data_IF_229091411935
#
_entry.id   IF_229091411935
#
_cell.length_a   1.000
_cell.length_b   1.000
_cell.length_c   1.000
_cell.angle_alpha   90.00
_cell.angle_beta   90.00
_cell.angle_gamma   90.00
#
_symmetry.space_group_name_H-M   'P 1'
#
loop_
_entity.id
_entity.type
_entity.pdbx_description
1 polymer ?
#
# COMPACT_ATOMS: atom_id res chain seq x y z
N UNK A 1 -3.30 -1.12 -77.51
CA UNK A 1 -4.75 -1.11 -76.24
C UNK A 1 -5.30 -1.90 -75.56
N UNK A 2 -4.49 -1.58 -74.46
CA UNK A 2 -4.80 -2.80 -73.20
C UNK A 2 -5.27 -1.72 -72.47
N UNK A 3 -6.39 -2.17 -71.56
CA UNK A 3 -6.82 -1.15 -70.58
C UNK A 3 -5.64 -1.94 -68.83
N UNK A 4 -5.48 -1.46 -68.00
CA UNK A 4 -4.79 -1.57 -67.04
C UNK A 4 -6.15 -1.86 -65.84
N UNK A 5 -6.52 -2.47 -65.49
CA UNK A 5 -7.11 -2.78 -64.32
C UNK A 5 -6.79 -2.98 -63.34
N UNK A 6 -6.93 -1.68 -62.23
CA UNK A 6 -6.82 -1.19 -61.02
C UNK A 6 -7.19 -2.32 -60.29
N UNK A 7 -6.72 -3.07 -58.95
CA UNK A 7 -6.85 -3.76 -58.21
C UNK A 7 -7.16 -3.04 -56.68
N UNK A 8 -8.34 -2.44 -56.82
CA UNK A 8 -8.22 -2.00 -54.95
C UNK A 8 -8.26 -3.37 -54.15
N UNK A 9 -7.42 -2.94 -53.23
CA UNK A 9 -7.02 -3.92 -52.29
C UNK A 9 -7.93 -3.30 -50.86
N UNK A 10 -9.22 -3.74 -50.68
CA UNK A 10 -9.92 -3.35 -49.27
C UNK A 10 -9.17 -3.63 -48.23
N UNK A 11 -8.23 -2.92 -47.07
CA UNK A 11 -7.69 -3.40 -45.88
C UNK A 11 -9.06 -3.78 -44.65
N UNK A 12 -9.46 -5.00 -44.56
CA UNK A 12 -10.35 -5.04 -43.68
C UNK A 12 -9.45 -4.47 -42.43
N UNK A 13 -9.90 -3.16 -41.57
CA UNK A 13 -9.70 -2.71 -40.22
C UNK A 13 -10.13 -3.40 -39.87
N UNK A 14 -10.31 -4.61 -38.93
CA UNK A 14 -10.26 -5.20 -37.25
C UNK A 14 -10.81 -4.79 -36.11
N UNK A 15 -11.58 -3.48 -35.97
CA UNK A 15 -11.60 -3.18 -34.67
C UNK A 15 -11.96 -3.59 -33.77
N UNK A 16 -11.16 -4.82 -33.31
CA UNK A 16 -11.76 -5.15 -31.90
C UNK A 16 -11.58 -4.19 -30.60
N UNK A 17 -13.90 -4.74 -30.32
CA UNK A 17 -14.17 -3.82 -29.50
C UNK A 17 -13.40 -4.80 -28.24
N UNK A 18 -12.47 -4.37 -27.64
CA UNK A 18 -12.63 -4.71 -25.75
C UNK A 18 -13.73 -3.96 -25.35
N UNK A 19 -14.46 -5.08 -24.89
CA UNK A 19 -15.24 -4.83 -24.21
C UNK A 19 -15.15 -5.14 -22.81
N UNK A 20 -15.01 -3.77 -21.84
CA UNK A 20 -15.26 -3.56 -20.39
C UNK A 20 -15.46 -5.26 -19.84
N UNK A 21 -15.22 -5.98 -19.21
CA UNK A 21 -15.48 -6.74 -17.98
C UNK A 21 -16.24 -5.82 -17.36
N UNK A 22 -17.85 -6.53 -16.92
CA UNK A 22 -18.32 -6.19 -15.34
C UNK A 22 -17.67 -6.62 -14.30
N UNK A 23 -17.58 -5.34 -13.63
CA UNK A 23 -16.81 -5.97 -12.30
C UNK A 23 -17.75 -7.22 -11.70
N UNK A 24 -19.01 -7.64 -12.04
CA UNK A 24 -19.54 -8.91 -11.34
C UNK A 24 -19.32 -9.91 -11.51
N UNK A 25 -18.54 -10.49 -12.97
CA UNK A 25 -17.77 -11.20 -13.42
C UNK A 25 -16.13 -11.25 -12.67
N UNK A 26 -15.77 -10.47 -12.24
CA UNK A 26 -14.14 -10.43 -11.83
C UNK A 26 -13.97 -10.80 -10.02
N UNK A 27 -15.20 -9.89 -10.03
CA UNK A 27 -15.36 -9.75 -7.95
C UNK A 27 -16.86 -10.21 -7.57
N UNK A 28 -16.75 -10.60 -6.17
CA UNK A 28 -18.08 -10.42 -5.59
C UNK A 28 -17.49 -10.27 -3.97
N UNK A 29 -18.29 -8.38 -4.09
CA UNK A 29 -18.38 -7.92 -2.93
C UNK A 29 -19.20 -7.84 -1.65
N UNK A 30 -18.26 -8.87 -0.57
CA UNK A 30 -18.81 -8.75 1.10
C UNK A 30 -18.28 -7.44 1.59
N UNK A 31 -19.39 -6.93 2.14
CA UNK A 31 -19.12 -6.42 3.41
C UNK A 31 -18.85 -6.69 4.64
N UNK A 32 -17.90 -6.53 5.51
CA UNK A 32 -17.67 -7.05 6.81
C UNK A 32 -18.02 -6.23 7.95
N UNK A 33 -18.21 -4.84 7.56
CA UNK A 33 -18.06 -3.75 8.23
C UNK A 33 -18.52 -2.66 8.21
N UNK A 34 -20.12 -2.10 8.92
CA UNK A 34 -20.15 -1.21 7.94
C UNK A 34 -20.71 0.19 8.63
N UNK A 35 -19.66 0.13 9.77
CA UNK A 35 -19.98 1.12 10.62
C UNK A 35 -18.44 1.96 11.10
N UNK A 36 -17.65 1.87 10.95
CA UNK A 36 -16.42 2.55 11.04
C UNK A 36 -15.56 3.71 10.48
N UNK A 37 -14.97 4.49 11.90
CA UNK A 37 -15.34 5.85 11.91
C UNK A 37 -14.24 5.97 10.51
N UNK A 38 -13.33 6.41 9.93
CA UNK A 38 -12.63 6.86 9.09
C UNK A 38 -12.07 5.23 8.40
N UNK A 39 -11.71 4.48 8.89
CA UNK A 39 -10.85 3.27 8.17
C UNK A 39 -9.48 3.79 7.94
N UNK A 40 -9.12 4.01 8.70
CA UNK A 40 -7.12 5.04 8.64
C UNK A 40 -6.21 3.91 7.66
N UNK A 41 -6.35 2.52 8.15
CA UNK A 41 -5.68 1.94 7.32
C UNK A 41 -5.85 -0.26 8.12
N UNK A 42 -5.22 -0.53 6.97
CA UNK A 42 -5.72 -1.99 7.14
C UNK A 42 -4.37 -2.70 6.69
N UNK A 43 -4.25 -3.87 7.24
CA UNK A 43 -3.33 -5.29 7.05
C UNK A 43 -4.06 -6.71 6.87
N UNK A 44 -3.24 -7.32 6.06
CA UNK A 44 -3.89 -8.73 6.43
C UNK A 44 -2.64 -9.41 6.85
N UNK A 45 -3.11 -10.21 8.06
CA UNK A 45 -2.08 -11.47 8.27
C UNK A 45 -2.79 -11.93 9.59
N UNK A 46 -2.05 -13.56 9.97
CA UNK A 46 -2.74 -14.45 11.26
C UNK A 46 -2.32 -14.07 12.39
N UNK A 47 -3.56 -13.57 13.07
CA UNK A 47 -3.37 -12.92 14.54
C UNK A 47 -3.64 -14.00 15.76
N UNK A 48 -4.51 -15.04 15.24
CA UNK A 48 -4.08 -15.57 16.25
C UNK A 48 -3.53 -17.30 16.12
N UNK A 49 -3.04 -17.16 15.07
CA UNK A 49 -1.98 -18.16 14.52
C UNK A 49 -3.18 -19.68 14.28
N UNK A 50 -3.82 -19.58 14.05
CA UNK A 50 -4.38 -20.54 12.50
C UNK A 50 -4.20 -21.33 11.46
N UNK A 51 -3.12 -20.01 11.35
CA UNK A 51 -3.07 -20.41 9.55
C UNK A 51 -3.57 -19.96 8.77
N UNK A 52 -4.40 -18.86 8.97
CA UNK A 52 -5.11 -18.20 7.77
C UNK A 52 -5.15 -16.71 8.41
N UNK A 53 -4.95 -15.96 7.30
CA UNK A 53 -4.81 -14.66 7.26
C UNK A 53 -5.88 -13.71 7.76
N UNK A 54 -5.92 -12.67 8.71
CA UNK A 54 -7.32 -12.25 9.33
C UNK A 54 -7.24 -11.08 8.69
N UNK A 55 -8.01 -10.34 9.06
CA UNK A 55 -8.30 -8.51 8.90
C UNK A 55 -7.84 -7.83 9.51
N UNK A 56 -6.97 -6.77 9.16
CA UNK A 56 -6.94 -5.37 10.79
C UNK A 56 -6.92 -4.56 10.52
N UNK A 57 -7.61 -3.84 11.00
CA UNK A 57 -7.89 -2.47 11.09
C UNK A 57 -7.70 -1.43 11.76
N UNK A 58 -6.95 -0.31 11.56
CA UNK A 58 -6.82 0.46 12.51
C UNK A 58 -7.97 1.87 11.83
N UNK A 59 -8.86 2.14 12.98
CA UNK A 59 -9.47 3.30 12.55
C UNK A 59 -9.19 4.55 13.32
N UNK A 60 -10.15 5.19 13.71
CA UNK A 60 -10.21 6.66 14.35
C UNK A 60 -9.90 6.54 15.91
N UNK A 61 -10.27 5.90 16.48
CA UNK A 61 -10.36 5.49 17.79
C UNK A 61 -10.00 4.09 18.69
N UNK A 62 -9.96 3.30 17.59
CA UNK A 62 -9.80 1.83 17.92
C UNK A 62 -8.94 0.87 16.92
N UNK A 63 -8.33 -0.45 17.58
CA UNK A 63 -7.87 -1.27 16.57
C UNK A 63 -8.36 -2.47 16.93
N UNK A 64 -9.00 -3.00 15.44
CA UNK A 64 -9.58 -4.23 15.89
C UNK A 64 -8.76 -5.41 14.12
N UNK A 65 -9.42 -6.53 14.45
CA UNK A 65 -9.14 -6.98 13.44
C UNK A 65 -11.03 -8.23 13.55
N UNK A 66 -10.46 -8.45 12.20
CA UNK A 66 -11.86 -9.16 11.80
C UNK A 66 -11.19 -11.22 11.54
N UNK A 67 -11.73 -11.78 12.32
CA UNK A 67 -11.32 -13.14 12.20
C UNK A 67 -11.73 -13.81 11.28
N UNK A 68 -10.84 -14.76 9.93
CA UNK A 68 -10.88 -15.57 9.34
C UNK A 68 -11.69 -17.02 9.73
N UNK A 69 -12.62 -17.73 9.58
CA UNK A 69 -13.05 -17.09 8.02
C UNK A 69 -14.97 -16.73 8.27
N UNK A 70 -15.00 -16.30 9.61
CA UNK A 70 -16.41 -15.47 9.95
C UNK A 70 -16.07 -14.64 10.22
N UNK A 71 -15.10 -13.74 9.94
CA UNK A 71 -15.42 -12.37 9.87
C UNK A 71 -15.93 -11.47 11.14
N UNK A 72 -15.72 -11.99 12.63
CA UNK A 72 -16.22 -11.89 13.76
C UNK A 72 -15.00 -10.76 14.23
N UNK A 73 -15.50 -9.50 14.55
CA UNK A 73 -14.87 -8.29 14.92
C UNK A 73 -13.82 -8.48 16.06
N UNK A 74 -12.88 -8.33 16.70
CA UNK A 74 -12.31 -8.42 18.05
C UNK A 74 -11.59 -7.22 18.29
N UNK A 75 -11.96 -6.19 18.81
CA UNK A 75 -11.60 -4.95 19.43
C UNK A 75 -10.23 -5.31 20.34
N UNK A 76 -9.30 -5.04 19.90
CA UNK A 76 -7.51 -5.09 20.96
C UNK A 76 -7.28 -4.15 21.58
N UNK A 77 -7.85 -2.89 20.85
CA UNK A 77 -7.27 -1.56 21.71
C UNK A 77 -8.27 -0.72 21.11
N UNK A 78 -8.87 0.35 22.59
CA UNK A 78 -9.13 1.28 22.37
C UNK A 78 -8.66 2.71 22.05
N UNK A 79 -8.65 3.64 22.35
CA UNK A 79 -8.30 4.76 22.07
C UNK A 79 -7.03 5.06 22.57
N UNK A 80 -5.79 4.96 21.93
CA UNK A 80 -3.97 5.38 22.64
C UNK A 80 -3.58 6.56 23.18
N UNK A 81 -4.53 7.32 22.45
CA UNK A 81 -4.53 9.01 22.63
C UNK A 81 -5.32 10.19 22.85
N UNK A 82 -5.51 11.45 22.66
CA UNK A 82 -6.66 12.09 22.51
C UNK A 82 -6.59 12.29 20.86
N UNK A 83 -6.18 11.99 20.03
CA UNK A 83 -6.24 12.11 18.62
C UNK A 83 -6.10 10.97 18.08
N UNK A 84 -6.51 10.58 16.62
CA UNK A 84 -6.94 9.51 15.92
C UNK A 84 -5.80 8.22 16.06
N UNK A 85 -6.08 7.10 15.86
CA UNK A 85 -4.88 6.54 15.21
C UNK A 85 -5.02 6.89 13.56
N UNK A 86 -2.98 6.21 12.72
CA UNK A 86 -3.31 6.76 11.50
C UNK A 86 -2.74 5.51 10.96
N UNK A 87 -2.39 4.53 11.44
CA UNK A 87 -1.32 3.58 10.81
C UNK A 87 -1.10 2.22 11.83
N UNK A 88 -1.10 1.30 10.68
CA UNK A 88 -0.93 -0.16 11.69
C UNK A 88 0.61 -0.66 10.50
N UNK A 89 1.03 -1.81 11.18
CA UNK A 89 2.02 -2.65 11.16
C UNK A 89 1.73 -3.92 11.58
N UNK A 90 1.49 -5.07 11.36
CA UNK A 90 1.52 -6.44 11.02
C UNK A 90 2.52 -7.12 10.53
N UNK A 91 3.43 -8.50 11.07
CA UNK A 91 3.84 -9.35 10.68
C UNK A 91 4.39 -10.07 11.42
N UNK A 92 4.63 -11.73 11.49
CA UNK A 92 5.43 -12.16 11.98
C UNK A 92 6.60 -12.41 12.16
N UNK A 93 6.73 -11.78 13.22
CA UNK A 93 8.55 -11.26 13.05
C UNK A 93 9.66 -12.35 13.96
N UNK A 94 9.10 -12.63 14.70
CA UNK A 94 9.70 -13.86 15.83
C UNK A 94 9.58 -15.40 15.38
N UNK A 95 8.46 -15.46 14.08
CA UNK A 95 8.50 -16.89 13.70
C UNK A 95 7.20 -17.84 15.08
N UNK A 96 6.44 -17.27 15.33
CA UNK A 96 5.86 -18.02 16.78
C UNK A 96 4.43 -18.29 15.28
N UNK A 97 3.90 -17.73 14.16
CA UNK A 97 2.74 -18.06 13.38
C UNK A 97 1.68 -16.67 13.97
N UNK A 98 1.93 -15.73 14.76
CA UNK A 98 1.49 -14.73 15.28
C UNK A 98 2.47 -13.25 14.63
N UNK A 99 1.32 -12.15 14.14
CA UNK A 99 1.43 -11.09 13.77
C UNK A 99 2.25 -10.24 14.98
N UNK A 100 3.46 -9.35 15.22
CA UNK A 100 3.88 -8.87 15.98
C UNK A 100 2.65 -7.30 15.00
N UNK A 101 1.92 -6.64 16.00
CA UNK A 101 1.21 -5.17 16.13
C UNK A 101 1.69 -3.99 16.25
N UNK A 102 1.91 -2.78 15.62
CA UNK A 102 2.54 -1.39 16.18
C UNK A 102 1.62 -0.58 15.24
N UNK A 103 1.16 0.45 15.68
CA UNK A 103 -0.10 1.50 15.67
C UNK A 103 0.76 2.90 16.19
N UNK A 104 0.57 3.26 14.95
CA UNK A 104 1.00 4.80 14.89
C UNK A 104 -0.95 5.81 15.44
N UNK A 105 -0.55 7.03 16.35
CA UNK A 105 -1.43 7.57 16.93
C UNK A 105 -1.05 8.96 16.99
N UNK A 106 -2.18 9.49 17.31
CA UNK A 106 -1.69 11.18 18.00
C UNK A 106 -2.08 11.72 16.89
N UNK A 107 -2.88 11.42 15.71
CA UNK A 107 -2.60 12.26 14.66
C UNK A 107 -3.15 13.29 14.31
N UNK A 108 -2.51 14.45 14.04
CA UNK A 108 -2.46 15.49 13.57
C UNK A 108 -1.66 16.19 12.44
N UNK A 109 -2.01 16.40 11.25
CA UNK A 109 -0.92 16.74 9.82
C UNK A 109 -0.68 17.73 9.78
N UNK A 110 -1.40 18.87 10.64
CA UNK A 110 -1.03 19.81 10.50
C UNK A 110 -0.25 20.63 12.03
N UNK A 111 0.23 19.70 12.97
CA UNK A 111 0.99 19.99 14.14
C UNK A 111 2.23 19.26 13.49
N UNK A 112 3.08 19.87 13.24
CA UNK A 112 4.47 19.02 12.62
C UNK A 112 5.70 19.08 14.11
N UNK A 113 5.09 19.64 14.98
CA UNK A 113 5.65 19.84 16.43
C UNK A 113 5.24 18.61 17.46
N UNK A 114 4.04 18.78 17.85
CA UNK A 114 3.50 18.00 19.05
C UNK A 114 2.65 16.82 18.70
N UNK A 115 2.25 16.44 17.23
CA UNK A 115 1.55 15.39 17.16
C UNK A 115 2.85 13.98 17.31
N UNK A 116 2.11 12.59 16.77
CA UNK A 116 2.45 11.34 16.18
C UNK A 116 2.72 10.76 17.77
N UNK A 117 2.09 8.89 17.75
CA UNK A 117 2.69 8.97 18.79
C UNK A 117 3.00 6.77 18.08
N UNK A 118 3.92 5.94 18.73
CA UNK A 118 3.74 4.77 18.46
C UNK A 118 3.74 4.14 19.62
N UNK A 119 3.21 3.09 19.40
CA UNK A 119 2.59 1.69 20.16
C UNK A 119 3.07 0.48 19.41
N UNK A 120 3.31 -0.26 20.34
CA UNK A 120 3.40 -1.92 20.05
C UNK A 120 2.26 -2.24 21.07
N UNK A 121 1.53 -3.26 20.31
CA UNK A 121 0.73 -3.93 21.28
C UNK A 121 0.58 -5.40 21.37
N UNK A 122 1.09 -5.45 22.83
CA UNK A 122 0.91 -6.64 23.28
C UNK A 122 -0.11 -7.61 23.63
N UNK A 123 0.08 -8.75 23.02
CA UNK A 123 -1.43 -9.47 23.45
C UNK A 123 -1.80 -9.68 24.78
N UNK A 124 -3.07 -9.85 24.52
CA UNK A 124 -3.89 -10.60 26.39
C UNK A 124 -3.04 -11.94 26.20
N UNK A 125 -4.01 -12.01 27.28
CA UNK A 125 -4.84 -13.13 27.72
C UNK A 125 -4.97 -14.17 26.25
N UNK A 126 -5.88 -13.71 25.32
CA UNK A 126 -6.29 -14.20 24.26
C UNK A 126 -5.76 -13.15 23.05
N UNK A 127 -5.77 -13.78 21.90
CA UNK A 127 -6.10 -12.65 20.41
C UNK A 127 -6.93 -11.88 20.82
N UNK A 128 -7.94 -12.37 21.26
CA UNK A 128 -9.41 -11.60 20.94
C UNK A 128 -9.40 -9.89 21.72
N UNK A 129 -7.96 -10.01 22.33
CA UNK A 129 -8.27 -8.39 23.81
C UNK A 129 -8.69 -8.73 24.75
N UNK A 130 -8.45 -7.35 25.44
CA UNK A 130 -7.29 -6.18 25.29
C UNK A 130 -5.98 -6.32 24.89
N UNK A 131 -5.10 -5.67 24.20
CA UNK A 131 -3.86 -6.21 24.26
C UNK A 131 -3.42 -4.86 24.91
N UNK A 132 -2.17 -5.18 25.76
CA UNK A 132 -1.29 -4.00 26.50
C UNK A 132 -0.89 -3.24 25.39
N UNK A 133 -0.82 -1.67 25.58
CA UNK A 133 -0.25 -0.93 24.79
C UNK A 133 0.92 -0.60 25.25
N UNK A 134 2.83 -0.24 24.47
CA UNK A 134 3.73 0.16 24.91
C UNK A 134 4.64 1.30 24.36
N UNK A 135 4.01 2.08 24.70
CA UNK A 135 4.57 3.62 23.92
C UNK A 135 6.25 3.40 23.60
N UNK A 136 6.87 3.69 22.06
CA UNK A 136 7.75 4.13 21.74
C UNK A 136 8.43 5.04 21.44
N UNK A 137 9.33 5.30 20.96
CA UNK A 137 9.69 6.88 20.78
C UNK A 137 8.99 7.10 19.51
N UNK A 138 9.04 8.56 19.62
CA UNK A 138 8.40 9.07 17.63
C UNK A 138 8.63 10.63 17.11
N UNK A 139 8.86 10.47 16.08
CA UNK A 139 8.47 11.76 15.69
C UNK A 139 7.52 12.36 15.26
N UNK A 140 7.15 13.77 15.07
CA UNK A 140 5.61 14.18 15.13
C UNK A 140 5.48 13.39 13.80
N UNK A 141 4.30 13.77 13.73
CA UNK A 141 3.47 13.68 12.39
C UNK A 141 3.37 11.75 11.72
N UNK A 142 3.75 10.96 12.70
CA UNK A 142 4.07 9.64 12.25
C UNK A 142 2.19 9.39 11.21
N UNK A 143 2.86 8.65 10.26
CA UNK A 143 1.82 8.21 9.23
C UNK A 143 1.71 7.31 8.32
N UNK A 144 3.14 6.16 8.35
CA UNK A 144 3.44 4.98 7.89
C UNK A 144 4.08 3.83 8.56
N UNK A 145 4.17 3.06 8.75
CA UNK A 145 4.65 2.02 9.39
C UNK A 145 4.48 0.54 9.19
N UNK A 146 5.91 -0.11 8.54
CA UNK A 146 5.73 -1.83 8.39
C UNK A 146 7.17 -2.16 9.44
N UNK A 147 6.71 -3.66 8.84
CA UNK A 147 7.66 -4.78 9.91
C UNK A 147 8.61 -4.69 8.48
N UNK A 148 10.12 -4.92 8.62
CA UNK A 148 10.91 -4.93 7.36
C UNK A 148 12.09 -5.57 8.18
N UNK A 149 12.13 -6.70 7.15
CA UNK A 149 13.65 -8.02 7.74
C UNK A 149 14.77 -7.15 7.15
N UNK A 150 15.78 -6.84 8.05
CA UNK A 150 16.75 -6.69 8.04
C UNK A 150 17.60 -7.74 7.71
N UNK A 151 19.63 -7.33 7.94
CA UNK A 151 20.55 -8.38 8.02
C UNK A 151 19.79 -9.73 9.04
N UNK A 152 20.77 -11.03 8.93
CA UNK A 152 20.47 -12.20 9.75
C UNK A 152 19.36 -12.32 10.05
N UNK A 153 18.28 -12.04 9.13
CA UNK A 153 16.71 -12.21 9.30
C UNK A 153 16.34 -11.77 10.20
N UNK A 154 16.75 -10.69 10.68
CA UNK A 154 16.12 -9.84 12.15
C UNK A 154 14.86 -8.78 11.52
N UNK A 155 14.19 -9.07 12.30
CA UNK A 155 13.10 -7.70 11.87
C UNK A 155 13.25 -6.14 12.97
N UNK A 156 12.77 -5.23 12.27
CA UNK A 156 12.98 -4.60 12.77
C UNK A 156 11.52 -3.67 12.56
N UNK A 157 11.17 -2.35 13.04
CA UNK A 157 9.75 -1.94 12.95
C UNK A 157 10.32 -0.27 12.06
N UNK A 158 9.60 0.14 10.82
CA UNK A 158 9.99 1.04 10.33
C UNK A 158 8.78 2.20 10.23
N UNK A 159 9.13 3.55 10.48
CA UNK A 159 8.33 4.49 10.73
C UNK A 159 8.57 5.80 9.98
N UNK A 160 7.42 6.11 9.07
CA UNK A 160 7.49 6.85 8.05
C UNK A 160 6.73 8.18 8.71
N UNK A 161 7.47 9.49 9.11
CA UNK A 161 6.40 10.58 9.62
C UNK A 161 5.93 11.52 7.94
N UNK A 162 4.83 11.92 8.01
CA UNK A 162 4.33 13.01 6.99
C UNK A 162 5.20 14.10 6.49
N UNK A 163 5.60 14.50 7.62
CA UNK A 163 6.73 15.98 7.59
C UNK A 163 7.22 15.88 8.38
N UNK A 164 8.49 16.80 8.28
CA UNK A 164 9.88 16.98 9.50
C UNK A 164 9.29 17.67 10.40
N UNK A 165 9.89 18.12 11.32
CA UNK A 165 9.93 18.96 12.76
C UNK A 165 9.67 20.04 12.60
N UNK A 166 8.69 20.68 12.66
CA UNK A 166 8.55 22.26 12.59
C UNK A 166 8.62 22.80 11.30
N UNK A 167 8.15 21.61 9.90
CA UNK A 167 8.09 21.84 9.08
C UNK A 167 6.46 22.74 8.60
N UNK A 168 6.24 23.35 7.91
CA UNK A 168 4.86 24.12 6.98
C UNK A 168 4.28 22.42 6.55
N UNK A 169 2.95 22.34 7.47
CA UNK A 169 2.33 21.31 6.80
C UNK A 169 1.70 21.31 5.34
N UNK A 170 1.76 22.52 4.99
CA UNK A 170 0.98 22.76 3.55
C UNK A 170 1.86 22.85 2.39
N UNK A 171 3.39 23.20 2.71
CA UNK A 171 4.32 23.29 1.55
C UNK A 171 5.16 21.80 1.85
N UNK A 172 4.79 21.53 2.90
CA UNK A 172 6.48 20.47 3.24
C UNK A 172 7.98 21.61 3.74
N UNK A 173 7.60 23.01 3.52
CA UNK A 173 9.23 23.86 3.43
C UNK A 173 9.36 23.64 4.98
N UNK A 174 10.65 23.51 4.83
CA UNK A 174 11.80 23.12 6.28
C UNK A 174 12.74 21.88 6.68
N UNK A 175 12.76 21.45 7.36
CA UNK A 175 14.01 20.35 7.80
C UNK A 175 13.69 18.70 7.22
N UNK A 176 14.38 18.19 6.82
CA UNK A 176 14.41 16.81 6.68
C UNK A 176 13.60 16.14 7.81
N UNK A 177 12.24 15.41 7.31
CA UNK A 177 11.97 14.26 7.96
C UNK A 177 12.64 13.21 8.89
N UNK A 178 12.41 12.48 9.95
CA UNK A 178 13.17 11.51 10.06
C UNK A 178 12.67 10.55 10.08
N UNK A 179 12.67 9.71 8.65
CA UNK A 179 12.49 8.38 9.01
C UNK A 179 13.26 7.28 9.61
N UNK A 180 12.90 6.75 10.13
CA UNK A 180 13.10 6.02 11.58
C UNK A 180 13.26 4.65 11.91
N UNK A 181 13.82 3.44 11.77
CA UNK A 181 13.73 1.68 12.02
C UNK A 181 13.97 1.67 13.13
N UNK A 182 13.07 1.00 13.72
CA UNK A 182 13.35 0.61 15.54
C UNK A 182 13.87 -0.76 15.74
N UNK A 183 14.84 -1.14 16.12
CA UNK A 183 15.04 -2.39 16.65
C UNK A 183 14.83 -2.83 18.01
N UNK A 184 14.22 -4.50 17.66
CA UNK A 184 13.57 -4.75 18.61
C UNK A 184 14.86 -4.81 19.90
N UNK A 185 13.89 -4.89 21.40
CA UNK A 185 14.91 -5.40 22.59
C UNK A 185 15.59 -6.81 22.21
N UNK A 186 16.75 -7.39 22.72
CA UNK A 186 17.43 -8.42 22.57
C UNK A 186 18.07 -8.79 23.67
N UNK A 187 18.63 -10.30 24.01
CA UNK A 187 19.38 -10.59 24.98
C UNK A 187 20.46 -9.56 26.09
N UNK A 188 21.15 -8.85 25.15
CA UNK A 188 21.93 -7.94 25.44
C UNK A 188 21.40 -6.87 25.53
N UNK A 189 20.07 -6.18 25.45
CA UNK A 189 19.59 -4.83 25.45
C UNK A 189 17.79 -4.77 25.48
N UNK A 190 17.68 -4.24 26.66
CA UNK A 190 16.25 -4.18 27.18
C UNK A 190 15.24 -3.27 26.69
N UNK A 191 16.02 -2.61 25.78
CA UNK A 191 14.93 -1.17 25.03
C UNK A 191 15.38 -1.23 23.53
N UNK A 192 14.49 -0.81 23.49
CA UNK A 192 13.73 -0.32 21.63
C UNK A 192 15.20 0.25 21.32
N UNK A 193 16.26 0.69 20.17
CA UNK A 193 16.31 1.45 20.21
C UNK A 193 16.35 1.97 18.58
N UNK A 194 16.25 3.54 18.06
CA UNK A 194 16.16 3.84 16.71
C UNK A 194 17.34 4.40 15.67
N UNK A 195 17.57 4.11 14.67
CA UNK A 195 18.39 4.12 13.74
C UNK A 195 17.79 5.46 12.30
N UNK A 196 18.75 6.32 11.78
CA UNK A 196 18.27 7.18 10.70
C UNK A 196 18.56 5.89 9.45
N UNK A 197 17.16 5.57 8.99
CA UNK A 197 17.35 5.24 7.56
C UNK A 197 17.44 6.43 6.87
N UNK A 198 16.38 7.75 6.50
CA UNK A 198 16.74 8.90 5.76
C UNK A 198 16.25 9.79 5.99
N UNK A 199 16.65 11.22 6.12
CA UNK A 199 16.20 12.42 6.55
C UNK A 199 16.62 13.52 5.58
N UNK A 200 16.32 12.85 4.03
CA UNK A 200 16.33 13.88 2.46
C UNK A 200 14.90 14.45 2.28
N UNK A 201 13.64 13.48 3.02
CA UNK A 201 12.50 13.95 2.20
C UNK A 201 11.83 15.14 3.38
N UNK A 202 11.03 16.00 2.76
CA UNK A 202 10.27 16.80 3.67
C UNK A 202 8.80 16.75 3.76
N UNK A 203 8.36 16.07 2.77
CA UNK A 203 6.91 15.35 2.73
C UNK A 203 6.45 14.64 1.70
N UNK A 204 6.27 13.01 2.66
CA UNK A 204 6.22 11.52 2.57
C UNK A 204 4.89 11.39 2.47
N UNK A 205 4.37 10.46 1.42
CA UNK A 205 2.91 9.55 2.26
C UNK A 205 2.82 8.17 2.06
N UNK A 206 3.20 7.95 1.66
CA UNK A 206 3.02 6.15 1.64
C UNK A 206 5.46 5.44 1.11
N UNK A 207 5.01 4.37 1.28
CA UNK A 207 6.47 3.54 1.01
C UNK A 207 5.94 2.04 1.16
N UNK A 208 6.90 1.09 -0.03
CA UNK A 208 6.57 -0.10 -0.09
C UNK A 208 7.65 -1.03 0.18
N UNK A 209 7.53 -2.22 0.49
CA UNK A 209 9.12 -2.91 0.67
C UNK A 209 9.52 -4.03 -0.18
N UNK A 210 10.29 -3.49 -1.00
CA UNK A 210 11.02 -4.79 -2.28
C UNK A 210 12.00 -5.58 -1.27
N UNK A 211 11.50 -7.00 -1.56
CA UNK A 211 12.18 -8.08 -1.09
C UNK A 211 13.12 -8.31 -2.15
N UNK A 212 13.83 -8.93 -1.61
CA UNK A 212 15.45 -9.44 -2.30
C UNK A 212 15.33 -10.56 -2.73
N UNK A 213 14.59 -11.68 -2.22
CA UNK A 213 14.45 -13.03 -1.70
C UNK A 213 14.65 -13.09 -0.27
N UNK A 214 13.91 -14.62 0.02
CA UNK A 214 13.87 -15.08 1.48
C UNK A 214 15.28 -14.87 2.66
N UNK A 215 16.37 -14.86 1.75
CA UNK A 215 17.68 -14.70 2.82
C UNK A 215 18.34 -13.28 2.64
N UNK A 216 17.97 -12.37 2.01
CA UNK A 216 18.23 -11.09 1.95
C UNK A 216 17.21 -10.05 2.72
N UNK A 217 18.07 -9.13 2.90
CA UNK A 217 17.26 -7.41 3.78
C UNK A 217 16.58 -7.07 2.64
N UNK A 218 15.64 -6.89 2.94
CA UNK A 218 14.45 -5.95 2.14
C UNK A 218 14.98 -4.50 2.01
N UNK A 219 14.36 -3.83 0.74
CA UNK A 219 14.85 -2.37 0.37
C UNK A 219 13.20 -1.51 0.84
N UNK A 220 13.47 -0.60 0.62
CA UNK A 220 12.56 0.10 0.84
C UNK A 220 12.11 1.22 -0.44
N UNK A 221 10.64 1.47 -1.09
CA UNK A 221 10.27 2.32 -2.48
C UNK A 221 9.40 3.41 -1.54
N UNK A 222 10.27 4.34 -1.45
CA UNK A 222 9.58 5.77 -0.67
C UNK A 222 8.85 6.29 -1.65
N UNK A 223 7.63 6.69 -1.93
CA UNK A 223 7.02 8.22 -2.34
C UNK A 223 7.21 9.59 -1.21
N UNK A 224 7.58 10.38 -2.07
CA UNK A 224 7.65 11.85 -1.13
C UNK A 224 7.20 13.06 -2.37
N UNK A 225 7.56 14.27 -1.87
CA UNK A 225 7.30 15.53 -2.79
C UNK A 225 8.80 15.33 -3.61
N UNK A 226 9.74 14.76 -2.80
CA UNK A 226 11.10 15.05 -3.83
C UNK A 226 10.90 13.84 -4.62
N UNK A 227 9.96 13.05 -4.85
CA UNK A 227 9.68 12.34 -6.04
C UNK A 227 10.18 10.58 -5.33
N UNK A 228 10.72 9.49 -5.99
CA UNK A 228 10.32 8.34 -5.45
C UNK A 228 11.77 7.73 -5.12
N UNK A 229 11.93 7.58 -4.51
CA UNK A 229 13.21 6.31 -4.14
C UNK A 229 13.35 5.35 -3.43
N UNK A 230 14.35 4.70 -3.67
CA UNK A 230 15.05 3.34 -3.11
C UNK A 230 16.05 3.28 -2.16
N UNK A 231 15.21 2.85 -1.52
CA UNK A 231 16.38 2.64 0.29
C UNK A 231 17.13 1.66 0.32
N UNK A 232 18.11 1.32 0.13
CA UNK A 232 18.75 0.26 0.49
C UNK A 232 19.81 0.16 1.58
N UNK A 233 19.48 -1.03 2.59
CA UNK A 233 19.99 -0.92 3.80
C UNK A 233 21.27 -1.58 3.69
N UNK A 234 23.18 -0.91 2.93
CA UNK A 234 24.10 -1.26 3.16
C UNK A 234 25.01 0.09 4.11
N UNK A 235 24.10 1.14 4.23
CA UNK A 235 24.64 2.14 5.21
C UNK A 235 23.66 2.96 6.11
N UNK A 236 24.12 3.63 7.42
CA UNK A 236 23.24 4.46 8.03
C UNK A 236 23.77 5.46 8.02
N UNK A 237 22.60 6.57 7.40
CA UNK A 237 22.05 6.76 6.44
C UNK A 237 21.40 5.39 5.84
N UNK A 238 20.66 5.20 5.00
CA UNK A 238 20.24 4.23 4.29
C UNK A 238 20.64 4.47 2.52
N UNK A 239 21.30 3.97 1.80
CA UNK A 239 21.34 4.94 0.41
C UNK A 239 20.46 4.76 -0.37
N UNK A 240 20.46 5.77 -0.75
CA UNK A 240 18.98 6.35 -1.77
C UNK A 240 19.50 6.74 -2.92
N UNK A 241 18.46 5.96 -3.91
CA UNK A 241 18.94 6.18 -5.51
C UNK A 241 17.00 6.56 -6.24
N UNK A 242 17.28 7.80 -6.09
CA UNK A 242 15.89 9.08 -7.12
C UNK A 242 15.68 7.58 -8.12
N UNK A 243 14.52 6.98 -8.53
CA UNK A 243 13.72 6.67 -9.63
C UNK A 243 13.01 7.49 -10.41
N UNK A 244 12.11 8.24 -10.09
CA UNK A 244 11.30 9.36 -10.15
C UNK A 244 11.40 10.68 -9.35
N UNK A 245 11.55 11.82 -10.09
CA UNK A 245 11.85 13.35 -9.99
C UNK A 245 10.53 13.83 -9.45
N UNK A 246 9.37 13.26 -10.09
CA UNK A 246 7.71 13.61 -10.00
C UNK A 246 7.45 13.58 -9.13
N UNK A 247 6.63 14.04 -7.81
CA UNK A 247 6.18 14.35 -6.52
C UNK A 247 5.32 12.78 -6.38
N UNK A 248 5.01 12.01 -5.38
CA UNK A 248 3.93 10.92 -5.50
C UNK A 248 3.52 11.00 -3.63
N UNK A 249 2.64 10.34 -3.71
CA UNK A 249 1.74 10.14 -2.69
C UNK A 249 2.13 8.27 -2.22
N UNK A 250 1.42 7.43 -2.86
CA UNK A 250 1.15 6.18 -3.34
C UNK A 250 2.43 5.59 -4.09
N UNK A 251 3.01 4.86 -3.31
CA UNK A 251 3.91 3.72 -4.31
C UNK A 251 3.93 2.55 -4.09
N UNK A 252 3.49 1.34 -5.61
CA UNK A 252 4.18 0.05 -5.33
C UNK A 252 4.65 -0.21 -5.99
N UNK A 253 5.67 -1.43 -6.19
CA UNK A 253 6.56 -2.18 -7.41
C UNK A 253 5.45 -3.48 -7.70
N UNK A 254 5.48 -3.94 -8.64
CA UNK A 254 4.99 -4.66 -9.48
C UNK A 254 6.23 -5.72 -10.69
N UNK A 255 5.86 -6.95 -11.38
CA UNK A 255 6.40 -7.23 -12.50
C UNK A 255 5.69 -7.27 -13.65
N UNK A 256 6.22 -7.03 -14.52
CA UNK A 256 5.41 -7.41 -16.44
C UNK A 256 5.65 -8.61 -16.90
N UNK A 257 4.78 -8.66 -17.53
CA UNK A 257 4.62 -10.17 -18.14
C UNK A 257 6.14 -10.35 -18.60
N UNK A 258 6.83 -9.35 -19.64
CA UNK A 258 8.27 -10.07 -19.91
C UNK A 258 9.06 -9.58 -18.67
N UNK A 259 8.96 -9.76 -16.90
CA UNK A 259 9.58 -9.97 -16.20
C UNK A 259 10.58 -8.56 -15.68
N UNK A 260 10.06 -7.71 -16.10
CA UNK A 260 10.69 -5.97 -16.07
C UNK A 260 10.27 -5.53 -15.17
N UNK A 261 10.58 -5.13 -14.14
CA UNK A 261 9.99 -4.33 -12.52
C UNK A 261 9.39 -2.70 -13.41
N UNK A 262 8.18 -2.72 -12.39
CA UNK A 262 7.61 -1.36 -12.76
C UNK A 262 6.99 -0.64 -11.44
N UNK A 263 6.92 0.53 -11.32
CA UNK A 263 6.96 1.15 -10.06
C UNK A 263 5.68 1.97 -10.51
N UNK A 264 4.21 1.69 -9.69
CA UNK A 264 2.95 2.06 -9.67
C UNK A 264 3.09 3.53 -8.40
N UNK A 265 2.45 4.57 -8.71
CA UNK A 265 2.29 5.78 -8.54
C UNK A 265 0.92 6.47 -8.69
N UNK A 266 0.70 6.93 -7.07
CA UNK A 266 -0.12 8.11 -7.58
C UNK A 266 0.41 9.12 -7.13
N UNK A 267 0.10 10.78 -8.07
CA UNK A 267 0.67 11.48 -8.47
C UNK A 267 0.09 12.90 -8.36
N UNK A 268 -0.01 14.10 -7.97
CA UNK A 268 1.34 14.38 -6.73
C UNK A 268 0.52 13.92 -5.23
N UNK A 269 0.94 14.09 -4.04
CA UNK A 269 0.57 13.47 -3.08
C UNK A 269 -1.59 13.62 -3.26
N UNK A 270 -1.74 12.63 -2.64
CA UNK A 270 -3.11 12.69 -2.57
C UNK A 270 -4.22 13.13 -4.17
N UNK A 271 -3.11 12.82 -5.09
CA UNK A 271 -3.52 13.12 -6.54
C UNK A 271 -4.23 12.73 -7.51
N UNK A 272 -4.28 13.55 -8.30
CA UNK A 272 -5.26 13.03 -9.56
C UNK A 272 -4.87 12.00 -10.75
N UNK A 273 -3.30 11.41 -10.75
CA UNK A 273 -2.67 10.81 -11.49
C UNK A 273 -2.55 9.41 -11.05
N UNK A 274 -2.75 8.38 -11.77
CA UNK A 274 -2.20 6.84 -11.60
C UNK A 274 -1.10 6.85 -12.59
N UNK A 275 -0.20 6.54 -12.32
CA UNK A 275 1.40 6.47 -13.29
C UNK A 275 1.80 5.53 -12.92
N UNK A 276 2.84 4.51 -14.42
CA UNK A 276 3.84 3.53 -14.32
C UNK A 276 4.83 4.20 -14.61
N UNK A 277 6.13 3.43 -14.06
CA UNK A 277 7.13 3.64 -14.61
C UNK A 277 7.95 2.49 -14.80
N UNK A 278 8.33 2.48 -15.59
CA UNK A 278 9.44 0.72 -16.34
C UNK A 278 10.50 1.15 -16.00
N UNK A 279 11.26 0.33 -15.94
CA UNK A 279 12.38 0.43 -15.45
C UNK A 279 13.23 -0.68 -16.41
N UNK A 280 14.67 -1.03 -15.95
CA UNK A 280 15.84 -1.91 -16.54
C UNK A 280 15.46 -3.18 -15.49
N UNK A 281 15.57 -2.44 -14.26
CA UNK A 281 15.84 -3.31 -12.84
C UNK A 281 15.42 -2.41 -11.92
N UNK A 282 15.42 -2.95 -10.49
CA UNK A 282 15.22 -2.01 -8.91
C UNK A 282 16.03 -2.28 -8.63
N UNK A 283 17.48 -1.34 -8.49
CA UNK A 283 18.68 -1.48 -7.97
C UNK A 283 19.32 -0.10 -8.23
N UNK A 284 20.79 -0.25 -7.82
CA UNK A 284 21.41 1.15 -7.97
C UNK A 284 21.83 1.43 -9.28
N UNK A 285 21.51 0.89 -10.78
CA UNK A 285 21.60 0.91 -11.72
C UNK A 285 20.27 0.98 -12.59
N UNK A 286 18.86 1.03 -11.87
CA UNK A 286 17.76 1.06 -12.62
C UNK A 286 18.31 2.53 -13.64
N UNK A 287 17.50 1.52 -14.36
CA UNK A 287 17.51 2.68 -16.02
C UNK A 287 15.83 2.69 -16.24
N UNK A 288 15.33 4.20 -16.49
CA UNK A 288 14.31 4.39 -16.35
C UNK A 288 13.74 4.41 -17.58
N UNK A 289 12.77 3.84 -18.82
CA UNK A 289 12.70 2.72 -19.64
C UNK A 289 11.64 4.06 -20.41
N UNK A 290 9.86 3.83 -19.23
CA UNK A 290 8.99 4.56 -19.67
C UNK A 290 8.23 5.06 -18.92
N UNK A 291 6.94 5.85 -18.98
CA UNK A 291 6.16 6.73 -17.74
C UNK A 291 5.22 7.08 -18.58
N UNK A 292 4.33 6.31 -18.08
CA UNK A 292 2.73 6.32 -18.69
C UNK A 292 1.65 6.53 -17.75
N UNK A 293 1.11 7.58 -18.06
CA UNK A 293 -0.60 7.74 -17.54
C UNK A 293 -1.32 7.09 -17.46
N UNK A 294 -2.30 6.26 -16.44
CA UNK A 294 -3.30 5.08 -16.83
C UNK A 294 -4.62 6.15 -16.43
N UNK A 295 -4.78 7.24 -15.59
CA UNK A 295 -5.62 7.92 -15.63
C UNK A 295 -5.20 9.28 -14.44
N UNK A 296 -5.85 10.23 -14.94
CA UNK A 296 -5.46 11.36 -14.42
C UNK A 296 -6.94 12.05 -14.06
N UNK A 297 -7.87 11.73 -13.72
CA UNK A 297 -9.80 12.09 -13.28
C UNK A 297 -9.72 11.61 -11.73
N UNK A 298 -8.49 10.70 -10.90
CA UNK A 298 -8.78 10.47 -9.84
C UNK A 298 -9.24 11.82 -9.27
N UNK A 299 -10.06 12.19 -8.02
CA UNK A 299 -10.37 13.08 -7.15
C UNK A 299 -9.76 12.37 -5.67
N UNK A 300 -8.59 12.41 -5.12
CA UNK A 300 -7.67 11.92 -4.13
C UNK A 300 -7.30 10.57 -4.30
N UNK A 301 -6.63 10.10 -4.89
CA UNK A 301 -6.15 8.84 -5.33
C UNK A 301 -5.05 8.84 -4.00
N UNK A 302 -5.36 7.37 -3.00
CA UNK A 302 -5.33 6.90 -2.21
C UNK A 302 -4.90 5.67 -1.68
N UNK A 303 -5.32 4.66 -2.50
CA UNK A 303 -5.00 3.66 -2.44
C UNK A 303 -4.36 3.10 -3.23
N UNK A 304 -3.31 2.10 -3.49
CA UNK A 304 -2.62 1.38 -4.06
C UNK A 304 -2.00 0.15 -4.04
N UNK A 305 -2.47 -0.76 -4.97
CA UNK A 305 -1.63 -2.21 -5.12
C UNK A 305 -1.10 -2.71 -6.35
N UNK A 306 -0.52 -3.65 -6.55
CA UNK A 306 0.35 -4.71 -7.37
C UNK A 306 0.14 -5.89 -6.97
N UNK A 307 -0.23 -6.38 -7.94
CA UNK A 307 -0.66 -7.88 -7.75
C UNK A 307 -1.01 -8.61 -9.24
N UNK A 308 -0.48 -10.28 -8.95
CA UNK A 308 -0.60 -11.39 -10.21
C UNK A 308 -2.41 -11.31 -9.55
N UNK A 309 -3.28 -10.08 -9.74
CA UNK A 309 -4.72 -10.32 -9.64
C UNK A 309 -5.50 -11.07 -10.33
N UNK A 310 -5.00 -11.69 -11.60
CA UNK A 310 -5.71 -12.02 -12.88
C UNK A 310 -4.98 -13.24 -13.13
N UNK A 311 -4.07 -13.74 -12.26
CA UNK A 311 -3.45 -15.27 -12.40
C UNK A 311 -2.71 -15.20 -13.89
N UNK A 312 -2.24 -14.27 -14.28
CA UNK A 312 -1.47 -14.13 -15.42
C UNK A 312 -0.12 -14.45 -15.98
N UNK A 313 0.85 -14.41 -14.61
CA UNK A 313 1.99 -14.57 -14.61
C UNK A 313 2.78 -13.42 -14.05
N UNK A 314 1.71 -12.10 -13.99
CA UNK A 314 2.31 -10.79 -14.22
C UNK A 314 1.22 -9.74 -13.64
N UNK A 315 2.27 -8.71 -12.93
CA UNK A 315 0.83 -7.94 -11.86
C UNK A 315 0.12 -6.99 -12.11
N UNK A 316 -0.92 -6.87 -11.89
CA UNK A 316 -1.74 -5.56 -12.36
C UNK A 316 -1.93 -4.65 -11.35
N UNK A 317 -2.28 -3.38 -11.55
CA UNK A 317 -2.15 -2.43 -10.68
C UNK A 317 -3.77 -2.27 -9.94
N UNK A 318 -4.29 -2.46 -9.02
CA UNK A 318 -5.28 -1.69 -7.90
C UNK A 318 -5.30 -0.54 -7.55
N UNK A 319 -6.09 0.83 -7.92
CA UNK A 319 -6.01 1.64 -7.84
C UNK A 319 -7.53 2.29 -7.49
N UNK A 320 -7.41 3.12 -5.82
CA UNK A 320 -8.46 3.24 -5.09
C UNK A 320 -8.60 4.86 -5.12
N UNK A 321 -9.59 5.48 -5.40
CA UNK A 321 -10.15 7.23 -4.67
C UNK A 321 -11.19 7.37 -3.87
N UNK A 322 -10.70 8.24 -3.05
CA UNK A 322 -11.46 8.46 -1.87
C UNK A 322 -12.44 9.87 -2.21
N UNK A 323 -12.15 10.43 -2.75
CA UNK A 323 -13.05 11.21 -3.23
C UNK A 323 -12.93 12.92 -2.19
N UNK A 324 -13.26 13.97 -2.29
CA UNK A 324 -13.08 15.24 -0.95
C UNK A 324 -14.11 15.40 -0.72
N UNK A 325 -15.17 15.68 -1.54
CA UNK A 325 -16.97 15.66 -1.42
C UNK A 325 -17.48 14.86 -1.40
N UNK A 326 -19.01 14.84 -1.10
CA UNK A 326 -20.02 14.13 -0.65
C UNK A 326 -20.44 13.39 -2.61
N UNK A 327 -20.11 14.65 -3.71
CA UNK A 327 -20.24 13.94 -4.99
C UNK A 327 -19.40 13.75 -5.98
N UNK A 328 -17.71 13.80 -5.38
CA UNK A 328 -17.01 13.36 -5.95
C UNK A 328 -17.00 11.73 -6.15
N UNK A 329 -16.72 11.56 -7.36
CA UNK A 329 -16.12 9.72 -7.76
C UNK A 329 -15.48 9.59 -7.13
N UNK A 330 -15.80 8.20 -6.28
CA UNK A 330 -14.63 7.17 -5.32
C UNK A 330 -15.35 5.58 -6.48
N UNK A 331 -14.08 4.87 -5.64
CA UNK A 331 -14.36 3.47 -6.25
C UNK A 331 -12.87 3.12 -6.33
N UNK A 332 -12.74 1.79 -6.89
CA UNK A 332 -11.40 1.38 -6.99
C UNK A 332 -11.41 0.51 -8.73
N UNK A 333 -10.11 1.10 -9.79
CA UNK A 333 -10.32 0.44 -11.07
C UNK A 333 -9.03 -0.69 -10.88
N UNK A 334 -8.81 -1.43 -11.89
CA UNK A 334 -7.99 -1.89 -11.62
C UNK A 334 -7.73 -2.32 -13.52
N UNK A 335 -5.75 -2.16 -13.22
CA UNK A 335 -5.37 -1.57 -15.12
C UNK A 335 -4.31 -2.88 -14.59
N UNK A 336 -4.22 -3.95 -16.22
CA UNK A 336 -3.32 -4.33 -16.78
C UNK A 336 -2.45 -3.91 -17.95
N UNK A 337 -1.32 -4.21 -17.63
CA UNK A 337 -0.28 -4.47 -19.15
C UNK A 337 -0.49 -5.26 -20.05
N UNK A 338 -0.31 -5.06 -21.32
CA UNK A 338 -0.31 -6.09 -22.82
C UNK A 338 0.77 -6.91 -22.56
N UNK A 339 1.20 -7.54 -23.48
CA UNK A 339 1.86 -8.84 -23.19
C UNK A 339 4.04 -8.25 -23.10
N UNK A 340 3.82 -6.82 -23.57
CA UNK A 340 5.29 -6.72 -23.96
C UNK A 340 5.31 -5.71 -22.40
N UNK A 341 4.41 -5.33 -21.99
CA UNK A 341 4.34 -4.08 -20.94
C UNK A 341 4.32 -2.89 -21.47
N UNK A 342 4.25 -2.05 -22.74
CA UNK A 342 4.23 -0.70 -23.69
C UNK A 342 2.94 -0.47 -23.10
N UNK A 343 1.61 -1.32 -23.12
CA UNK A 343 0.48 -0.09 -23.31
C UNK A 343 0.11 -0.93 -22.01
N UNK A 344 -0.85 -0.36 -21.71
CA UNK A 344 -1.76 -0.69 -20.17
C UNK A 344 -3.66 -0.17 -20.58
N UNK A 345 -4.03 -0.88 -19.97
CA UNK A 345 -5.54 -0.99 -20.27
C UNK A 345 -6.34 -0.85 -18.84
N UNK A 346 -7.59 -0.35 -18.67
CA UNK A 346 -8.63 -0.02 -17.39
C UNK A 346 -9.02 -1.71 -17.93
N UNK A 347 -9.34 -2.60 -17.25
CA UNK A 347 -9.45 -3.60 -17.82
C UNK A 347 -11.80 -4.04 -16.66
N UNK A 348 -11.84 -3.08 -15.70
CA UNK A 348 -12.62 -3.42 -15.00
C UNK A 348 -12.86 -1.99 -13.67
N UNK A 349 -13.85 -1.33 -13.67
CA UNK A 349 -14.14 -0.77 -12.35
C UNK A 349 -14.22 -1.71 -11.03
N UNK A 350 -13.92 -2.28 -10.03
CA UNK A 350 -13.87 -3.19 -9.46
C UNK A 350 -14.91 -2.69 -8.09
N UNK A 351 -15.03 -1.33 -7.80
CA UNK A 351 -16.21 -0.79 -7.34
C UNK A 351 -16.20 0.76 -8.08
N UNK A 352 -17.62 0.99 -7.84
CA UNK A 352 -17.62 1.91 -8.75
C UNK A 352 -18.91 3.12 -7.29
N UNK A 353 -18.19 3.86 -6.54
CA UNK A 353 -19.81 4.82 -5.74
C UNK A 353 -19.75 4.44 -4.25
N UNK A 354 -19.45 2.65 -4.28
CA UNK A 354 -19.71 2.23 -2.86
C UNK A 354 -18.87 2.22 -1.94
N UNK A 355 -17.20 2.41 -2.27
CA UNK A 355 -15.64 2.30 -1.33
C UNK A 355 -15.17 3.55 -1.86
N UNK A 356 -15.21 4.62 -1.10
CA UNK A 356 -14.66 5.81 -0.69
C UNK A 356 -13.08 5.27 -0.48
N UNK A 357 -12.12 5.29 -0.90
CA UNK A 357 -11.02 4.42 -0.69
C UNK A 357 -10.06 4.97 -0.19
N UNK A 358 -9.80 4.39 1.27
CA UNK A 358 -8.92 4.91 2.33
C UNK A 358 -7.30 4.12 2.42
N UNK A 359 -8.11 3.01 2.15
CA UNK A 359 -6.82 2.17 2.32
C UNK A 359 -7.32 0.94 1.42
N UNK A 360 -6.01 -0.28 0.90
CA UNK A 360 -6.48 -0.97 0.28
C UNK A 360 -5.09 -1.91 0.65
N UNK A 361 -5.20 -3.58 0.63
CA UNK A 361 -4.15 -4.37 0.58
C UNK A 361 -5.11 -5.85 0.11
N UNK A 362 -3.99 -6.34 -0.43
CA UNK A 362 -4.16 -7.55 -1.53
C UNK A 362 -3.69 -8.88 -0.70
N UNK A 363 -4.62 -9.75 -0.55
CA UNK A 363 -3.93 -11.13 0.05
C UNK A 363 -4.91 -12.41 -0.25
N UNK A 364 -4.33 -13.41 -0.24
CA UNK A 364 -5.27 -14.78 -0.72
C UNK A 364 -6.06 -15.13 0.56
N UNK A 365 -7.28 -14.95 0.88
CA UNK A 365 -7.90 -15.18 2.27
C UNK A 365 -8.47 -16.14 2.58
N UNK A 366 -8.43 -17.19 1.22
CA UNK A 366 -9.34 -18.56 1.20
C UNK A 366 -8.88 -19.47 0.83
N UNK A 367 -7.24 -19.51 0.38
CA UNK A 367 -6.39 -20.02 0.76
C UNK A 367 -6.14 -21.04 -1.11
N UNK A 368 -6.55 -19.93 -2.05
CA UNK A 368 -7.16 -20.97 -3.59
C UNK A 368 -6.16 -20.36 -4.49
N UNK A 369 -5.07 -19.74 -3.95
CA UNK A 369 -3.83 -19.26 -4.91
C UNK A 369 -4.15 -17.83 -5.69
N UNK A 370 -5.20 -17.46 -5.13
CA UNK A 370 -5.67 -16.06 -6.33
C UNK A 370 -6.01 -15.16 -5.12
N UNK A 371 -5.34 -14.09 -5.14
CA UNK A 371 -5.32 -12.69 -4.18
C UNK A 371 -7.22 -11.88 -3.99
N UNK A 372 -7.24 -11.81 -3.00
CA UNK A 372 -8.47 -10.88 -2.96
C UNK A 372 -7.98 -9.12 -2.51
N UNK A 373 -9.09 -8.53 -3.09
CA UNK A 373 -8.89 -7.07 -2.33
C UNK A 373 -9.67 -6.60 -1.29
N UNK A 374 -9.46 -6.73 -0.29
CA UNK A 374 -9.93 -6.05 0.96
C UNK A 374 -9.33 -3.86 0.99
N UNK A 375 -10.50 -3.70 1.33
CA UNK A 375 -10.71 -2.08 1.15
C UNK A 375 -11.31 -1.51 2.36
N UNK A 376 -11.53 -0.27 2.71
CA UNK A 376 -11.92 0.35 3.66
C UNK A 376 -12.30 2.00 3.01
N UNK A 377 -12.96 1.88 3.65
CA UNK A 377 -13.69 3.44 2.81
C UNK A 377 -13.94 4.91 3.74
N UNK A 378 -13.12 5.54 3.31
CA UNK A 378 -13.50 6.57 4.47
C UNK A 378 -14.73 7.52 4.72
N UNK A 379 -15.01 7.70 3.42
CA UNK A 379 -16.60 8.37 3.93
C UNK A 379 -18.09 7.11 3.36
N UNK A 380 -17.76 6.43 2.85
CA UNK A 380 -18.74 5.01 2.79
C UNK A 380 -18.75 4.40 4.59
N UNK A 381 -17.61 4.56 5.11
CA UNK A 381 -17.50 4.00 6.69
C UNK A 381 -18.00 2.04 6.66
N UNK A 382 -17.07 1.67 5.83
CA UNK A 382 -17.18 0.32 5.47
C UNK A 382 -16.04 -0.56 5.16
N UNK A 383 -15.95 -1.73 5.60
CA UNK A 383 -14.57 -2.35 5.22
C UNK A 383 -15.34 -3.97 4.12
N UNK A 384 -14.67 -3.82 3.10
CA UNK A 384 -15.14 -4.71 1.89
C UNK A 384 -14.06 -6.02 1.65
N UNK A 385 -14.39 -7.20 2.01
CA UNK A 385 -13.63 -8.10 0.63
C UNK A 385 -14.25 -8.20 -0.40
N UNK A 386 -13.41 -7.81 -1.77
CA UNK A 386 -13.67 -8.66 -2.90
C UNK A 386 -13.07 -9.62 -3.28
N UNK A 387 -14.07 -10.87 -3.05
CA UNK A 387 -13.76 -11.74 -3.51
C UNK A 387 -12.92 -12.14 -5.13
N UNK A 388 -12.14 -12.90 -5.16
CA UNK A 388 -11.71 -12.70 -6.49
C UNK A 388 -12.41 -14.00 -7.26
N UNK A 389 -13.06 -13.85 -8.46
CA UNK A 389 -13.88 -14.84 -9.14
C UNK A 389 -12.88 -15.73 -10.21
N UNK A 390 -11.82 -14.74 -10.22
CA UNK A 390 -11.09 -15.17 -12.10
C UNK A 390 -10.72 -16.65 -11.80
N UNK A 391 -10.86 -17.39 -13.05
CA UNK A 391 -10.22 -18.63 -13.47
C UNK A 391 -8.93 -18.57 -13.82
N UNK A 392 -7.94 -19.72 -13.18
CA UNK A 392 -6.66 -19.57 -14.26
C UNK A 392 -6.89 -19.77 -15.64
N UNK A 393 -6.37 -18.64 -16.46
CA UNK A 393 -5.86 -19.05 -17.65
C UNK A 393 -5.40 -20.77 -18.03
N UNK A 394 -6.04 -21.93 -18.08
CA UNK A 394 -5.30 -23.24 -18.56
C UNK A 394 -4.44 -22.74 -19.56
#
# INVERSE_FOLDING_TARGET
MNPLVSRLRFASILLATLSLASASSLVTPQTIDDEIGIGYGLEIADINGDGKDDILLVDKDNVAWNENPTWEEHVISGPLTEKDHVSIAARDTDGDGKAEIAVGAQWQPRDSENSGAVFLLKPGATSKGPWAPQQLHHEPTVHRMLWVKGPEQQFFLTVLPLHGRGNDAGTGAGVGLKFLGYNPPTEKRDTWDTFLINNQFHKTHNYDIVSRGEHRSEELLSASMEGVHLLNPQTTPWKSVQLSSEGAGEVRHGKLPNGKPFVATIEPIHGNEVVVNTYTSLNSKAKHLDRTVLADDYIQGHALAAADFLGIGSDQIIAGRRGGRPDDAVGIQLFQPNADGSEWTLVADIDSGNMACEDLKVGDLDGDGRPEIVACGRRTKNVVIYWNNTTNPN
#
